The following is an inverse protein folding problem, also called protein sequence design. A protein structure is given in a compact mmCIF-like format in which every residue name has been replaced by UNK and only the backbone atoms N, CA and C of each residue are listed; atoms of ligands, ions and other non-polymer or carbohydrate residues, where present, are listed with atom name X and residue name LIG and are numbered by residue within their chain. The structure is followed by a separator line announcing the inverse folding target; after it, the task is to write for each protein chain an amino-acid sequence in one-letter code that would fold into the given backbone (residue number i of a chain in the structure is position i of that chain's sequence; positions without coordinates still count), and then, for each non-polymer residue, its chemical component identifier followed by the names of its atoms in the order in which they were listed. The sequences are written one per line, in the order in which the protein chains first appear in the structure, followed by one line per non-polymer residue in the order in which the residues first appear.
data_IF_078796704755
#
_entry.id   IF_078796704755
#
_cell.length_a   1.000
_cell.length_b   1.000
_cell.length_c   1.000
_cell.angle_alpha   90.00
_cell.angle_beta   90.00
_cell.angle_gamma   90.00
#
_symmetry.space_group_name_H-M   'P 1'
#
loop_
_entity.id
_entity.type
_entity.pdbx_description
1 polymer ?
#
# COMPACT_ATOMS: atom_id res chain seq x y z
N UNK A 1 -1.82 -15.03 -17.65
CA UNK A 1 -1.16 -16.43 -17.01
C UNK A 1 -1.35 -16.09 -15.14
N UNK A 2 -1.59 -17.47 -14.49
CA UNK A 2 -1.85 -17.43 -13.09
C UNK A 2 -0.24 -17.32 -13.10
N UNK A 3 -0.79 -16.51 -11.28
CA UNK A 3 1.13 -16.54 -11.12
C UNK A 3 1.15 -17.82 -10.43
N UNK A 4 2.36 -18.30 -10.33
CA UNK A 4 2.61 -19.60 -9.74
C UNK A 4 2.73 -19.72 -7.66
N UNK A 5 2.44 -20.49 -7.29
CA UNK A 5 2.25 -21.26 -5.99
C UNK A 5 1.12 -20.54 -5.42
N UNK A 6 -0.13 -20.36 -5.97
CA UNK A 6 -1.25 -20.68 -4.97
C UNK A 6 -1.88 -21.92 -3.95
N UNK A 7 -2.58 -21.03 -3.27
CA UNK A 7 -3.37 -20.23 -2.88
C UNK A 7 -2.63 -18.82 -1.92
N UNK A 8 -1.53 -19.36 -1.90
CA UNK A 8 -0.27 -18.32 -1.07
C UNK A 8 -0.54 -18.65 0.69
N UNK A 9 0.33 -17.79 1.43
CA UNK A 9 0.07 -17.91 2.91
C UNK A 9 -1.24 -17.62 3.40
N UNK A 10 -1.72 -17.68 4.48
CA UNK A 10 -3.22 -17.17 5.30
C UNK A 10 -2.47 -15.74 5.95
N UNK A 11 -3.42 -14.68 5.52
CA UNK A 11 -2.83 -13.57 6.00
C UNK A 11 -2.81 -13.41 7.38
N UNK A 12 -2.35 -12.47 8.11
CA UNK A 12 -2.43 -12.23 9.42
C UNK A 12 -3.07 -10.52 9.43
N UNK A 13 -3.48 -9.97 10.56
CA UNK A 13 -3.91 -8.74 10.83
C UNK A 13 -2.39 -8.15 10.71
N UNK A 14 -2.78 -6.83 10.41
CA UNK A 14 -1.23 -5.57 10.91
C UNK A 14 -1.44 -5.47 12.40
N UNK A 15 -0.11 -4.86 12.48
CA UNK A 15 -0.24 -4.09 14.04
C UNK A 15 -1.15 -3.62 14.21
N UNK A 16 -1.52 -4.36 15.39
CA UNK A 16 -3.02 -2.99 16.25
C UNK A 16 -2.76 -1.38 16.49
N UNK A 17 -1.48 -1.24 17.15
CA UNK A 17 -0.76 -0.03 17.28
C UNK A 17 -1.11 1.00 16.00
N UNK A 18 -1.86 1.92 15.32
CA UNK A 18 -2.21 2.78 14.63
C UNK A 18 -1.58 3.97 14.97
N UNK A 19 -0.73 4.78 14.18
CA UNK A 19 0.32 5.77 13.97
C UNK A 19 -0.74 7.28 13.80
N UNK A 20 -1.10 6.72 12.65
CA UNK A 20 -2.59 8.07 12.34
C UNK A 20 -3.76 7.38 11.73
N UNK A 21 -4.59 7.88 11.66
CA UNK A 21 -6.41 7.64 11.20
C UNK A 21 -6.55 8.49 10.28
N UNK A 22 -6.83 8.59 9.01
CA UNK A 22 -7.28 9.73 8.32
C UNK A 22 -8.69 9.14 7.68
N UNK A 23 -9.53 10.61 7.26
CA UNK A 23 -10.52 10.23 5.67
C UNK A 23 -11.22 11.81 5.15
N UNK A 24 -11.84 12.23 4.95
CA UNK A 24 -11.75 13.46 3.86
C UNK A 24 -13.17 14.05 4.75
N UNK A 25 -13.16 15.30 5.32
CA UNK A 25 -14.24 15.83 5.74
C UNK A 25 -15.62 15.51 4.96
N UNK A 26 -17.01 15.13 6.05
CA UNK A 26 -17.88 15.64 4.58
C UNK A 26 -18.17 13.92 4.39
N UNK A 27 -19.46 14.09 4.15
CA UNK A 27 -20.21 12.56 3.70
C UNK A 27 -19.64 12.08 2.53
N UNK A 28 -19.03 13.09 1.24
CA UNK A 28 -19.27 12.41 -0.21
C UNK A 28 -17.73 11.29 -0.14
N UNK A 29 -16.92 11.09 0.38
CA UNK A 29 -15.67 10.29 0.38
C UNK A 29 -16.32 9.48 1.66
N UNK A 30 -15.81 8.14 0.83
CA UNK A 30 -16.12 7.06 1.81
C UNK A 30 -15.04 6.31 2.04
N UNK A 31 -13.98 6.20 2.16
CA UNK A 31 -12.21 6.24 2.32
C UNK A 31 -11.88 6.41 3.43
N UNK A 32 -11.51 5.78 4.27
CA UNK A 32 -11.06 5.89 5.97
C UNK A 32 -9.61 5.38 5.52
N UNK A 33 -8.57 5.62 6.59
CA UNK A 33 -6.94 4.57 6.27
C UNK A 33 -6.65 4.94 7.58
N UNK A 34 -5.89 3.94 7.79
CA UNK A 34 -4.71 3.86 8.94
C UNK A 34 -3.40 4.11 8.73
N UNK A 35 -2.38 4.20 9.40
CA UNK A 35 -1.15 4.41 9.22
C UNK A 35 -0.84 3.32 10.30
N UNK A 36 0.80 2.62 9.85
CA UNK A 36 1.22 2.07 10.64
C UNK A 36 2.46 1.04 10.66
N UNK A 37 3.27 1.80 11.47
CA UNK A 37 5.18 1.34 11.04
C UNK A 37 5.45 1.98 9.96
N UNK A 38 5.03 3.19 10.18
CA UNK A 38 5.65 3.84 8.41
C UNK A 38 4.67 3.91 6.96
N UNK A 39 3.81 2.76 7.12
CA UNK A 39 3.29 2.45 6.12
C UNK A 39 1.65 2.49 6.01
N UNK A 40 1.18 2.32 5.38
CA UNK A 40 -0.41 2.31 4.95
C UNK A 40 -0.84 0.79 5.36
N UNK A 41 -2.02 0.60 6.69
CA UNK A 41 -2.21 -0.75 7.19
C UNK A 41 -3.97 -0.60 6.53
N UNK A 42 -4.66 -0.57 7.43
CA UNK A 42 -5.99 -0.86 6.65
C UNK A 42 -6.48 0.62 5.97
N UNK A 43 -7.16 0.08 4.57
CA UNK A 43 -8.16 1.29 3.90
C UNK A 43 -9.60 0.55 4.24
N UNK A 44 -10.32 1.38 4.69
CA UNK A 44 -11.36 0.94 4.97
C UNK A 44 -12.57 1.76 3.91
N UNK A 45 -13.55 1.18 3.04
CA UNK A 45 -14.25 1.32 1.96
C UNK A 45 -15.64 0.07 1.77
N UNK A 46 -16.95 0.82 1.58
CA UNK A 46 -17.35 1.66 1.76
C UNK A 46 -17.74 2.28 3.39
N UNK A 47 -17.68 1.44 4.04
CA UNK A 47 -18.00 1.65 5.48
C UNK A 47 -16.94 1.37 6.51
N UNK A 48 -16.84 1.81 8.02
CA UNK A 48 -15.97 1.80 8.29
C UNK A 48 -15.63 0.69 9.33
N UNK A 49 -16.53 -0.52 9.21
CA UNK A 49 -16.35 -1.90 9.58
C UNK A 49 -15.70 -2.92 7.98
N UNK A 50 -15.36 -2.17 6.90
CA UNK A 50 -15.16 -3.13 6.05
C UNK A 50 -13.63 -2.85 5.56
N UNK A 51 -12.87 -3.46 5.75
CA UNK A 51 -11.14 -3.59 5.35
C UNK A 51 -11.76 -4.06 3.99
N UNK A 52 -11.01 -2.90 2.72
CA UNK A 52 -11.07 -3.03 1.36
C UNK A 52 -9.53 -3.39 1.20
N UNK A 53 -8.51 -2.59 1.50
CA UNK A 53 -7.01 -2.96 1.44
C UNK A 53 -6.08 -3.39 2.58
N UNK A 54 -5.76 -4.27 3.25
CA UNK A 54 -5.19 -5.04 4.49
C UNK A 54 -3.84 -3.74 4.70
N UNK A 55 -2.81 -3.59 3.58
CA UNK A 55 -2.00 -3.21 3.58
C UNK A 55 -0.98 -2.33 2.22
N UNK A 56 -0.31 -1.45 2.44
CA UNK A 56 0.41 -0.57 0.89
C UNK A 56 1.68 -0.23 1.60
N UNK A 57 2.83 -1.33 1.23
CA UNK A 57 3.91 -1.22 1.68
C UNK A 57 4.89 -1.06 0.33
N UNK A 58 6.21 -0.61 0.78
CA UNK A 58 7.06 0.50 0.05
C UNK A 58 8.59 -0.88 0.34
N UNK A 59 8.92 -1.55 -1.01
CA UNK A 59 10.18 -2.10 -0.36
C UNK A 59 11.23 -1.43 -1.43
N UNK A 60 12.36 -1.51 -1.12
CA UNK A 60 13.50 -0.86 -2.04
C UNK A 60 14.97 -2.17 -1.98
N UNK A 61 14.92 -1.91 -3.10
CA UNK A 61 16.61 -2.95 -3.60
C UNK A 61 16.86 -2.70 -4.58
N UNK A 62 18.65 -3.14 -4.60
CA UNK A 62 19.18 -2.79 -5.64
C UNK A 62 19.06 -4.34 -6.40
N UNK A 63 19.65 -4.57 -8.19
CA UNK A 63 19.77 -4.89 -8.59
C UNK A 63 20.66 -6.51 -7.57
N UNK A 64 19.83 -7.78 -7.50
CA UNK A 64 20.45 -8.36 -7.00
C UNK A 64 20.95 -8.84 -5.34
N UNK A 65 20.63 -7.44 -4.88
CA UNK A 65 20.48 -7.89 -3.12
C UNK A 65 18.85 -8.05 -2.76
N UNK A 66 19.25 -8.70 -1.30
CA UNK A 66 17.59 -9.32 -0.83
C UNK A 66 16.78 -7.29 -0.65
N UNK A 67 15.56 -7.97 -0.96
CA UNK A 67 14.67 -6.54 -0.45
C UNK A 67 14.47 -6.06 0.57
N UNK A 68 14.90 -4.45 1.24
CA UNK A 68 14.57 -3.60 2.35
C UNK A 68 12.97 -3.87 2.35
N UNK A 69 12.53 -3.81 3.81
CA UNK A 69 10.91 -3.46 3.83
C UNK A 69 11.05 -2.28 4.73
N UNK A 70 10.43 -0.89 3.82
CA UNK A 70 10.74 0.00 4.38
C UNK A 70 9.80 0.16 5.60
N UNK A 71 8.47 -0.52 5.92
CA UNK A 71 7.80 -0.14 7.13
C UNK A 71 8.74 -1.24 7.93
N UNK A 72 9.55 -2.28 7.79
CA UNK A 72 10.32 -2.80 8.95
C UNK A 72 11.81 -2.61 9.40
N UNK A 73 12.58 -2.00 8.92
CA UNK A 73 13.60 -1.77 8.62
C UNK A 73 13.82 -0.36 8.50
N UNK A 74 13.31 0.74 8.37
CA UNK A 74 12.63 2.01 8.19
C UNK A 74 12.81 2.97 9.61
N UNK A 75 13.10 3.95 9.61
CA UNK A 75 13.13 4.97 10.94
C UNK A 75 11.84 6.02 10.43
N UNK A 76 10.84 5.89 10.95
CA UNK A 76 9.54 6.71 10.67
C UNK A 76 9.03 7.75 11.58
N UNK A 77 9.34 9.25 11.02
CA UNK A 77 9.02 9.97 11.85
C UNK A 77 7.14 10.25 10.96
N UNK A 78 6.02 10.26 11.78
CA UNK A 78 4.71 10.68 10.81
C UNK A 78 4.44 12.11 11.69
N UNK A 79 3.98 12.85 11.04
CA UNK A 79 3.28 14.01 10.93
C UNK A 79 2.49 14.42 10.29
N UNK A 80 1.31 15.39 10.85
CA UNK A 80 0.20 16.09 9.92
C UNK A 80 0.55 16.97 9.44
N UNK A 81 -0.16 16.87 8.17
CA UNK A 81 0.62 18.03 7.00
C UNK A 81 -0.15 19.66 7.49
N UNK A 82 -1.44 19.44 8.30
CA UNK A 82 -1.55 20.87 9.08
C UNK A 82 -2.17 20.60 10.10
N UNK A 83 -1.99 21.33 11.15
CA UNK A 83 -2.88 21.16 12.54
C UNK A 83 -4.14 20.70 12.46
N UNK A 84 -4.48 19.83 12.86
CA UNK A 84 -6.14 19.34 12.66
C UNK A 84 -6.82 18.35 10.67
N UNK A 85 -5.96 19.20 10.27
CA UNK A 85 -5.98 18.40 8.78
C UNK A 85 -5.68 16.90 8.70
N UNK A 86 -6.64 15.37 8.90
CA UNK A 86 -6.66 14.01 8.97
C UNK A 86 -5.93 13.97 7.30
N UNK A 87 -4.98 14.21 7.39
CA UNK A 87 -3.70 13.80 6.30
C UNK A 87 -2.18 13.81 6.56
N UNK A 88 -1.21 13.15 6.73
CA UNK A 88 -0.43 12.87 7.24
C UNK A 88 1.13 12.84 6.42
N UNK A 89 2.28 13.14 7.11
CA UNK A 89 3.20 13.13 6.03
C UNK A 89 4.02 12.08 6.86
N UNK A 90 4.62 11.02 6.53
CA UNK A 90 5.91 9.92 7.31
C UNK A 90 6.70 10.12 6.20
N UNK A 91 7.60 11.02 7.12
CA UNK A 91 9.57 10.32 6.25
C UNK A 91 10.16 9.21 7.16
N UNK A 92 10.73 8.42 6.05
CA UNK A 92 11.16 7.42 6.66
C UNK A 92 12.58 7.79 6.27
N UNK A 93 13.80 7.20 7.34
CA UNK A 93 14.85 7.32 7.49
C UNK A 93 15.96 6.07 7.22
N UNK A 94 16.69 5.25 6.55
CA UNK A 94 17.20 4.33 6.43
C UNK A 94 18.74 4.35 5.58
N UNK A 95 19.58 4.04 6.12
CA UNK A 95 20.82 4.05 5.53
C UNK A 95 21.49 4.44 3.94
N UNK A 96 20.56 3.50 3.13
CA UNK A 96 20.37 3.76 1.50
C UNK A 96 19.59 4.47 1.10
N UNK A 97 18.43 5.00 2.03
CA UNK A 97 17.47 5.71 1.51
C UNK A 97 16.75 6.75 1.87
N UNK A 98 16.54 7.95 1.98
CA UNK A 98 14.95 9.03 2.16
C UNK A 98 13.62 8.61 1.55
N UNK A 99 12.79 7.90 2.04
CA UNK A 99 11.59 8.06 1.47
C UNK A 99 10.76 8.92 2.25
N UNK A 100 9.80 9.91 1.43
CA UNK A 100 9.04 10.65 2.02
C UNK A 100 7.27 10.16 1.83
N UNK A 101 6.73 10.47 2.03
CA UNK A 101 5.02 10.11 2.00
C UNK A 101 4.14 10.93 2.59
N UNK A 102 3.12 11.21 1.55
CA UNK A 102 2.12 11.94 2.10
C UNK A 102 0.68 11.14 1.83
N UNK A 103 -0.56 10.84 2.77
CA UNK A 103 -1.58 10.15 2.85
C UNK A 103 -2.78 11.25 2.85
N UNK A 104 -3.54 11.42 1.77
CA UNK A 104 -4.91 11.84 2.48
C UNK A 104 -5.51 11.76 1.44
N UNK A 105 -7.30 11.57 1.65
CA UNK A 105 -8.91 11.44 1.19
C UNK A 105 -8.74 12.36 0.44
N UNK A 106 -9.38 12.24 -0.92
CA UNK A 106 -10.36 13.27 -2.01
C UNK A 106 -11.42 13.50 -1.02
N UNK A 107 -11.80 14.45 -0.57
CA UNK A 107 -13.13 14.96 -0.17
C UNK A 107 -14.38 15.06 -1.16
N UNK A 108 -13.68 14.76 -2.51
CA UNK A 108 -14.98 14.57 -3.61
C UNK A 108 -15.14 13.50 -4.47
N UNK A 109 -14.12 12.08 -3.77
CA UNK A 109 -14.15 11.13 -4.41
C UNK A 109 -13.76 10.24 -3.46
N UNK A 110 -14.43 8.93 -3.80
CA UNK A 110 -14.05 7.67 -3.01
C UNK A 110 -12.18 7.54 -3.33
N UNK A 111 -11.23 8.13 -3.20
CA UNK A 111 -10.15 7.84 -3.77
C UNK A 111 -9.12 8.28 -2.56
N UNK A 112 -8.04 7.39 -2.17
CA UNK A 112 -6.39 7.57 -1.50
C UNK A 112 -5.83 8.13 -2.50
N UNK A 113 -5.09 9.45 -1.92
CA UNK A 113 -4.16 9.69 -2.80
C UNK A 113 -2.33 9.73 -1.68
N UNK A 114 -1.39 9.12 -2.25
CA UNK A 114 0.01 9.18 -2.12
C UNK A 114 0.74 9.31 -2.56
N UNK A 115 1.40 10.93 -1.96
CA UNK A 115 2.63 11.19 -2.87
C UNK A 115 3.52 10.85 -2.32
N UNK A 116 4.55 10.21 -3.13
CA UNK A 116 5.70 9.98 -2.51
C UNK A 116 6.81 10.23 -3.30
N UNK A 117 8.35 10.96 -2.58
CA UNK A 117 9.16 11.24 -2.71
C UNK A 117 10.28 10.40 -2.16
N UNK A 118 10.98 9.58 -3.11
CA UNK A 118 12.18 8.45 -3.37
C UNK A 118 13.23 9.16 -3.47
N UNK A 119 14.81 8.67 -2.27
CA UNK A 119 16.16 9.80 -2.70
C UNK A 119 17.00 8.32 -2.25
N UNK A 120 17.62 8.01 -2.96
CA UNK A 120 18.43 6.98 -2.81
C UNK A 120 19.80 7.84 -2.34
N UNK A 121 20.50 6.93 -1.33
CA UNK A 121 21.81 7.67 -1.19
C UNK A 121 22.86 6.49 -1.42
N UNK A 122 22.41 5.12 -1.79
CA UNK A 122 23.10 4.21 -2.42
C UNK A 122 22.63 4.42 -4.05
N UNK A 123 23.73 3.84 -5.16
CA UNK A 123 23.27 3.62 -6.56
C UNK A 123 22.61 2.80 -6.93
N UNK A 124 21.73 2.63 -8.18
CA UNK A 124 20.87 1.45 -8.29
C UNK A 124 19.70 1.07 -7.46
N UNK A 125 19.22 1.82 -6.38
CA UNK A 125 18.15 1.46 -5.75
C UNK A 125 16.99 1.75 -6.48
N UNK A 126 16.04 1.01 -6.80
CA UNK A 126 14.68 0.73 -6.73
C UNK A 126 13.69 1.19 -5.94
N UNK A 127 12.73 1.40 -5.77
CA UNK A 127 11.20 1.26 -5.01
C UNK A 127 10.59 0.88 -5.82
N UNK A 128 9.67 -0.28 -4.91
CA UNK A 128 8.64 -1.59 -4.91
C UNK A 128 7.99 -1.10 -4.63
N UNK A 129 6.56 -1.22 -4.58
CA UNK A 129 4.76 -1.16 -4.12
C UNK A 129 4.63 -2.59 -3.95
N UNK A 130 3.89 -2.66 -3.12
CA UNK A 130 3.23 -3.89 -2.59
C UNK A 130 2.11 -3.41 -2.23
N UNK A 131 0.34 -3.80 -2.83
CA UNK A 131 -1.13 -4.07 -2.35
C UNK A 131 -1.08 -5.00 -1.94
N UNK A 132 -1.76 -5.59 -1.06
CA UNK A 132 -2.29 -6.52 0.22
C UNK A 132 -3.61 -6.02 0.00
N UNK A 133 -4.81 -6.82 -0.64
CA UNK A 133 -6.13 -6.74 -0.37
C UNK A 133 -6.66 -7.73 0.80
N UNK A 134 -7.64 -7.38 1.63
CA UNK A 134 -7.49 -7.90 2.51
C UNK A 134 -8.61 -9.16 2.25
N UNK A 135 -8.08 -9.99 2.88
CA UNK A 135 -8.60 -12.04 3.15
C UNK A 135 -9.50 -12.23 4.21
N UNK A 136 -10.18 -12.56 3.97
CA UNK A 136 -11.47 -12.98 4.70
C UNK A 136 -11.41 -14.78 5.05
N UNK A 137 -10.98 -15.56 5.76
CA UNK A 137 -10.54 -16.81 5.72
C UNK A 137 -12.25 -17.66 5.33
N UNK A 138 -11.60 -18.05 4.02
CA UNK A 138 -13.53 -19.02 3.63
C UNK A 138 -13.91 -18.19 2.79
N UNK A 139 -13.41 -16.66 2.19
CA UNK A 139 -14.49 -16.34 1.18
C UNK A 139 -13.71 -16.73 0.17
N UNK A 140 -14.30 -16.52 -1.26
CA UNK A 140 -14.03 -16.95 -2.60
C UNK A 140 -14.02 -15.05 -2.35
N UNK A 141 -13.35 -14.83 -3.57
CA UNK A 141 -13.60 -13.46 -4.19
C UNK A 141 -12.14 -12.20 -4.32
N UNK A 142 -11.25 -12.65 -3.70
CA UNK A 142 -9.97 -11.96 -3.63
C UNK A 142 -9.11 -12.49 -4.71
N UNK A 143 -9.23 -10.78 -5.57
CA UNK A 143 -8.60 -11.40 -6.97
C UNK A 143 -7.53 -10.03 -7.12
N UNK A 144 -6.35 -10.67 -7.92
CA UNK A 144 -5.55 -9.60 -8.27
C UNK A 144 -5.59 -9.62 -10.17
N UNK A 145 -5.48 -8.24 -10.70
CA UNK A 145 -5.41 -8.33 -11.75
C UNK A 145 -4.46 -6.90 -12.53
N UNK A 146 -3.46 -7.02 -13.43
CA UNK A 146 -3.10 -6.14 -14.54
C UNK A 146 -3.72 -5.42 -15.33
N UNK A 147 -4.27 -4.38 -15.70
CA UNK A 147 -4.99 -3.41 -16.75
C UNK A 147 -3.94 -3.22 -17.18
N UNK A 148 -4.02 -3.15 -18.82
CA UNK A 148 -2.99 -3.05 -19.77
C UNK A 148 -3.08 -1.70 -19.86
N UNK A 149 -2.21 -0.81 -19.57
CA UNK A 149 -3.00 0.70 -19.87
C UNK A 149 -0.89 1.33 -19.72
N UNK A 150 -1.03 2.58 -20.08
CA UNK A 150 0.47 3.52 -20.49
C UNK A 150 0.54 4.26 -19.19
N UNK A 151 0.84 4.65 -17.98
CA UNK A 151 1.38 3.69 -17.11
C UNK A 151 0.71 2.29 -17.20
N UNK A 152 0.50 0.89 -16.49
CA UNK A 152 0.05 0.03 -16.40
C UNK A 152 -0.49 0.38 -14.36
N UNK A 153 -1.95 -0.87 -14.43
CA UNK A 153 -2.72 0.00 -13.26
C UNK A 153 -3.09 -1.73 -12.82
N UNK A 154 -2.48 -2.04 -11.18
CA UNK A 154 -3.07 -3.23 -10.18
C UNK A 154 -4.74 -2.52 -9.75
N UNK A 155 -5.41 -3.94 -10.11
CA UNK A 155 -6.67 -4.21 -10.57
C UNK A 155 -7.03 -5.04 -8.90
N UNK A 156 -7.83 -4.70 -7.95
CA UNK A 156 -7.80 -5.69 -6.46
C UNK A 156 -9.49 -6.04 -6.75
N UNK A 157 -10.03 -6.87 -6.72
CA UNK A 157 -11.20 -6.85 -6.36
C UNK A 157 -11.48 -8.10 -5.18
N UNK A 158 -12.65 -7.00 -4.44
CA UNK A 158 -12.57 -8.17 -3.03
C UNK A 158 -14.45 -7.96 -3.29
N UNK A 159 -14.60 -9.56 -3.37
CA UNK A 159 -16.13 -9.71 -3.61
C UNK A 159 -17.22 -8.67 -4.85
N UNK A 160 -17.71 -7.74 -4.08
CA UNK A 160 -18.56 -6.37 -5.04
C UNK A 160 -17.64 -5.58 -5.16
N UNK A 161 -16.39 -5.42 -4.18
CA UNK A 161 -15.42 -3.87 -4.28
C UNK A 161 -14.60 -4.46 -5.11
N UNK A 162 -14.31 -3.16 -5.98
CA UNK A 162 -12.61 -3.25 -6.73
C UNK A 162 -12.31 -1.89 -6.14
N UNK A 163 -10.81 -2.29 -6.07
CA UNK A 163 -9.37 -1.05 -5.63
C UNK A 163 -8.61 -1.31 -7.02
N UNK A 164 -8.60 0.35 -7.69
CA UNK A 164 -7.97 0.60 -8.30
C UNK A 164 -6.83 1.03 -8.52
N UNK A 165 -4.98 0.80 -8.39
CA UNK A 165 -4.05 1.83 -7.68
C UNK A 165 -3.25 2.17 -9.62
N UNK A 166 -3.20 3.26 -9.64
CA UNK A 166 -2.47 3.70 -10.36
C UNK A 166 -1.45 4.55 -10.15
N UNK A 167 -0.37 4.43 -10.68
CA UNK A 167 0.96 5.16 -10.37
C UNK A 167 1.72 4.99 -11.81
N UNK A 168 2.97 6.00 -11.48
CA UNK A 168 4.04 5.91 -12.74
C UNK A 168 4.60 4.65 -12.77
N UNK A 169 4.14 3.43 -12.82
CA UNK A 169 4.76 2.02 -12.65
C UNK A 169 5.26 1.93 -14.21
N UNK A 170 6.32 1.01 -13.91
CA UNK A 170 7.32 0.95 -15.43
C UNK A 170 6.97 -0.51 -15.60
N UNK A 171 6.30 -1.35 -14.53
CA UNK A 171 5.35 -2.98 -14.46
C UNK A 171 4.91 -3.09 -13.52
N UNK A 172 4.14 -4.16 -13.86
CA UNK A 172 3.06 -4.19 -12.91
C UNK A 172 3.13 -5.67 -13.07
N UNK A 173 3.12 -6.56 -11.77
CA UNK A 173 2.55 -7.96 -11.19
C UNK A 173 1.26 -8.15 -10.57
N UNK A 174 0.98 -9.39 -10.14
CA UNK A 174 0.26 -10.15 -9.34
C UNK A 174 0.79 -11.55 -8.61
N UNK A 175 0.50 -11.57 -7.63
CA UNK A 175 1.15 -13.01 -7.08
C UNK A 175 0.75 -13.62 -5.97
N UNK A 176 0.70 -14.66 -5.49
CA UNK A 176 0.37 -15.39 -3.96
C UNK A 176 1.48 -14.78 -3.27
N UNK A 177 0.73 -14.10 -2.45
CA UNK A 177 1.51 -13.82 -0.81
C UNK A 177 2.70 -15.00 -0.56
N UNK A 178 3.66 -14.15 0.27
CA UNK A 178 4.57 -15.09 0.78
C UNK A 178 4.92 -16.60 -0.57
N UNK A 179 4.35 -16.52 -1.51
CA UNK A 179 5.00 -17.35 -2.29
C UNK A 179 5.33 -17.06 -4.03
N UNK A 180 4.68 -15.95 -4.27
CA UNK A 180 5.16 -14.73 -5.71
C UNK A 180 4.75 -13.71 -5.97
N UNK A 181 4.68 -13.25 -4.76
CA UNK A 181 5.01 -11.75 -4.19
C UNK A 181 5.76 -10.92 -4.17
N UNK A 182 6.20 -9.90 -4.43
CA UNK A 182 7.39 -8.96 -5.04
C UNK A 182 8.35 -9.02 -3.55
N UNK A 183 7.66 -9.43 -2.48
CA UNK A 183 9.16 -9.74 -1.53
C UNK A 183 9.98 -10.92 -1.64
N UNK A 184 8.99 -11.81 -2.76
CA UNK A 184 10.04 -12.93 -3.19
C UNK A 184 10.38 -13.02 -4.53
N UNK A 185 10.18 -12.40 -5.39
CA UNK A 185 10.24 -12.21 -6.80
C UNK A 185 11.72 -11.40 -6.83
#
# INVERSE_FOLDING_TARGET
MEAPGGPGAPPMWGPGRKMAFGTAPGPRSKVWYTLADGSLSEVFFPFLDHVALHELRFFVSAGGAPPVDDSADGQHAVTWLSPGVPAFRVETTHHEYRLTKEFFSDPEENALLLAATFTPELPDLRLYLQASAHWQPGTDGNFGSVIDTHPPALLLQQQDIWICIVGPFSRATVGYFRSSDIHID
#
